data_IF_236769994036
#
_entry.id   IF_236769994036
#
_cell.length_a   1.000
_cell.length_b   1.000
_cell.length_c   1.000
_cell.angle_alpha   90.00
_cell.angle_beta   90.00
_cell.angle_gamma   90.00
#
_symmetry.space_group_name_H-M   'P 1'
#
loop_
_entity.id
_entity.type
_entity.pdbx_description
1 polymer ?
#
# COMPACT_ATOMS: atom_id res chain seq x y z
N UNK A 1 -74.29 -22.99 25.45
CA UNK A 1 -74.55 -24.55 25.25
C UNK A 1 -74.38 -24.45 23.52
N UNK A 2 -74.92 -23.44 22.84
CA UNK A 2 -74.86 -23.33 21.48
C UNK A 2 -73.41 -23.22 20.78
N UNK A 3 -72.49 -22.85 21.62
CA UNK A 3 -71.53 -22.28 21.08
C UNK A 3 -70.10 -23.41 21.26
N UNK A 4 -70.61 -24.35 22.27
CA UNK A 4 -69.60 -25.62 22.24
C UNK A 4 -69.80 -26.42 21.50
N UNK A 5 -71.26 -26.81 20.83
CA UNK A 5 -71.55 -27.72 19.80
C UNK A 5 -70.69 -26.91 18.24
N UNK A 6 -70.91 -25.94 17.88
CA UNK A 6 -71.01 -25.39 16.38
C UNK A 6 -69.12 -25.21 16.99
N UNK A 7 -68.27 -25.70 17.83
CA UNK A 7 -67.06 -26.20 17.94
C UNK A 7 -67.18 -27.60 17.58
N UNK A 8 -67.76 -27.91 18.25
CA UNK A 8 -67.78 -29.51 18.17
C UNK A 8 -68.15 -30.20 16.80
N UNK A 9 -68.71 -29.45 16.03
CA UNK A 9 -69.07 -29.74 14.55
C UNK A 9 -67.99 -29.00 13.85
N UNK A 10 -66.95 -28.06 13.82
CA UNK A 10 -66.20 -27.24 13.28
C UNK A 10 -64.68 -28.57 13.47
N UNK A 11 -64.50 -29.19 14.84
CA UNK A 11 -63.12 -29.67 15.07
C UNK A 11 -63.36 -31.22 14.39
N UNK A 12 -64.61 -31.83 14.47
CA UNK A 12 -65.18 -33.26 13.75
C UNK A 12 -64.74 -32.76 12.06
N UNK A 13 -65.27 -31.81 11.68
CA UNK A 13 -64.89 -31.51 10.84
C UNK A 13 -63.71 -31.32 10.13
N UNK A 14 -62.94 -30.61 10.90
CA UNK A 14 -61.02 -30.20 10.50
C UNK A 14 -60.80 -31.67 11.06
N UNK A 15 -61.24 -32.70 11.83
CA UNK A 15 -60.35 -33.92 12.05
C UNK A 15 -60.26 -34.53 10.63
N UNK A 16 -61.85 -34.75 10.31
CA UNK A 16 -62.13 -35.35 8.81
C UNK A 16 -61.38 -35.11 7.77
N UNK A 17 -60.70 -33.66 7.57
CA UNK A 17 -60.14 -33.19 6.82
C UNK A 17 -58.85 -32.88 6.75
N UNK A 18 -58.17 -33.29 8.14
CA UNK A 18 -56.98 -33.85 8.15
C UNK A 18 -56.74 -35.55 7.85
N UNK A 19 -57.86 -36.03 8.01
CA UNK A 19 -57.61 -37.60 8.13
C UNK A 19 -57.90 -37.79 6.87
N UNK A 20 -58.50 -37.17 5.54
CA UNK A 20 -58.82 -37.75 4.25
C UNK A 20 -57.34 -37.00 3.59
N UNK A 21 -56.49 -35.80 4.53
CA UNK A 21 -55.20 -34.96 3.86
C UNK A 21 -53.84 -36.17 4.00
N UNK A 22 -53.86 -36.75 5.04
CA UNK A 22 -52.82 -37.70 5.72
C UNK A 22 -53.36 -39.29 4.58
N UNK A 23 -54.52 -39.89 4.34
CA UNK A 23 -54.72 -40.64 3.63
C UNK A 23 -54.31 -40.55 2.12
N UNK A 24 -54.67 -39.24 1.82
CA UNK A 24 -53.91 -38.80 -0.06
C UNK A 24 -52.59 -38.89 0.34
N UNK A 25 -51.60 -38.21 1.09
CA UNK A 25 -50.59 -37.81 1.46
C UNK A 25 -49.68 -39.40 1.67
N UNK A 26 -50.55 -40.37 2.09
CA UNK A 26 -50.10 -42.09 2.24
C UNK A 26 -50.02 -42.71 0.83
N UNK A 27 -50.82 -42.13 0.56
CA UNK A 27 -51.20 -42.83 -1.20
C UNK A 27 -50.08 -42.40 -2.31
N UNK A 28 -50.57 -40.83 -1.93
CA UNK A 28 -49.10 -40.34 -2.80
C UNK A 28 -47.56 -40.61 -2.34
N UNK A 29 -47.50 -41.34 -1.16
CA UNK A 29 -45.91 -41.77 -0.69
C UNK A 29 -45.73 -43.00 -1.32
N UNK A 30 -46.84 -43.98 -1.35
CA UNK A 30 -47.10 -44.97 -1.73
C UNK A 30 -47.13 -45.71 -3.68
N UNK A 31 -47.56 -44.28 -4.20
CA UNK A 31 -47.57 -44.44 -5.26
C UNK A 31 -46.57 -43.63 -6.16
N UNK A 32 -45.47 -43.11 -5.10
CA UNK A 32 -43.99 -42.36 -5.54
C UNK A 32 -43.56 -44.15 -5.75
N UNK A 33 -42.23 -43.77 -6.92
CA UNK A 33 -41.86 -45.00 -7.52
C UNK A 33 -40.63 -45.18 -6.35
N UNK A 34 -40.64 -45.95 -5.49
CA UNK A 34 -39.32 -46.08 -4.38
C UNK A 34 -38.08 -45.90 -5.62
N UNK A 35 -37.39 -44.75 -5.01
CA UNK A 35 -36.56 -44.03 -5.70
C UNK A 35 -35.68 -45.39 -4.70
N UNK A 36 -35.45 -46.52 -5.35
CA UNK A 36 -34.51 -47.43 -4.49
C UNK A 36 -33.01 -47.26 -4.73
N UNK A 37 -32.15 -46.53 -4.39
CA UNK A 37 -30.95 -46.21 -4.46
C UNK A 37 -29.95 -47.47 -5.10
N UNK A 38 -30.25 -47.13 -6.12
CA UNK A 38 -29.36 -47.74 -7.16
C UNK A 38 -28.62 -46.72 -7.93
N UNK A 39 -27.45 -46.30 -7.19
CA UNK A 39 -26.44 -45.45 -8.18
C UNK A 39 -26.03 -46.05 -9.50
N UNK A 40 -26.79 -45.59 -10.31
CA UNK A 40 -26.35 -46.18 -11.72
C UNK A 40 -24.79 -45.82 -11.85
N UNK A 41 -23.89 -46.78 -12.88
CA UNK A 41 -23.10 -47.09 -12.88
C UNK A 41 -22.66 -45.69 -13.68
N UNK A 42 -23.61 -45.13 -14.63
CA UNK A 42 -23.32 -44.19 -15.21
C UNK A 42 -23.34 -42.85 -13.90
N UNK A 43 -24.10 -42.63 -13.62
CA UNK A 43 -24.47 -41.82 -12.23
C UNK A 43 -22.86 -41.36 -11.12
N UNK A 44 -22.25 -43.02 -11.13
CA UNK A 44 -20.87 -42.75 -10.24
C UNK A 44 -19.97 -42.47 -11.62
N UNK A 45 -19.86 -42.50 -12.47
CA UNK A 45 -18.93 -42.19 -13.19
C UNK A 45 -19.10 -40.52 -13.79
N UNK A 46 -20.12 -40.34 -13.66
CA UNK A 46 -20.19 -38.75 -13.38
C UNK A 46 -20.11 -38.30 -12.37
N UNK A 47 -20.10 -38.60 -11.25
CA UNK A 47 -20.08 -37.93 -10.04
C UNK A 47 -17.96 -37.91 -10.05
N UNK A 48 -17.55 -39.07 -10.55
CA UNK A 48 -15.90 -39.19 -10.71
C UNK A 48 -15.45 -38.45 -11.49
N UNK A 49 -16.45 -37.84 -13.07
CA UNK A 49 -15.94 -36.94 -13.52
C UNK A 49 -16.07 -35.82 -12.86
N UNK A 50 -17.44 -35.09 -12.58
CA UNK A 50 -17.25 -34.14 -11.63
C UNK A 50 -16.39 -33.40 -10.88
N UNK A 51 -16.02 -34.56 -10.08
CA UNK A 51 -15.04 -34.47 -8.71
C UNK A 51 -13.66 -34.47 -9.82
N UNK A 52 -13.04 -34.92 -10.56
CA UNK A 52 -11.65 -34.61 -11.73
C UNK A 52 -11.86 -33.29 -12.19
N UNK A 53 -13.06 -32.17 -12.43
CA UNK A 53 -13.34 -31.26 -12.90
C UNK A 53 -13.20 -30.54 -11.72
N UNK A 54 -13.66 -30.47 -10.62
CA UNK A 54 -13.72 -29.80 -9.28
C UNK A 54 -12.04 -29.96 -9.18
N UNK A 55 -11.98 -30.82 -8.45
CA UNK A 55 -10.01 -30.58 -7.95
C UNK A 55 -9.71 -29.85 -8.82
N UNK A 56 -9.29 -30.16 -10.38
CA UNK A 56 -8.40 -28.94 -11.39
C UNK A 56 -8.89 -27.88 -11.32
N UNK A 57 -10.55 -27.55 -11.45
CA UNK A 57 -10.92 -26.11 -10.90
C UNK A 57 -10.35 -25.53 -9.81
N UNK A 58 -10.28 -26.31 -8.47
CA UNK A 58 -9.50 -26.00 -7.08
C UNK A 58 -7.43 -25.69 -7.67
N UNK A 59 -7.81 -26.50 -8.19
CA UNK A 59 -5.75 -26.75 -8.53
C UNK A 59 -5.35 -25.39 -9.79
N UNK A 60 -6.69 -24.95 -10.29
CA UNK A 60 -6.35 -23.88 -11.08
C UNK A 60 -6.42 -22.46 -10.44
N UNK A 61 -7.06 -22.19 -9.73
CA UNK A 61 -7.73 -21.30 -8.56
C UNK A 61 -6.82 -20.94 -7.56
N UNK A 62 -6.02 -21.95 -6.80
CA UNK A 62 -4.87 -22.07 -5.76
C UNK A 62 -3.73 -21.37 -6.61
N UNK A 63 -3.49 -21.61 -7.85
CA UNK A 63 -2.56 -20.98 -8.74
C UNK A 63 -2.69 -19.57 -8.93
N UNK A 64 -4.31 -19.40 -9.45
CA UNK A 64 -4.66 -17.87 -9.85
C UNK A 64 -4.05 -17.12 -8.55
N UNK A 65 -4.41 -17.69 -7.20
CA UNK A 65 -4.83 -17.12 -5.65
C UNK A 65 -3.29 -16.68 -5.63
N UNK A 66 -2.23 -17.65 -5.38
CA UNK A 66 -0.74 -17.52 -5.47
C UNK A 66 -0.11 -16.91 -6.38
N UNK A 67 -0.52 -16.56 -7.62
CA UNK A 67 0.03 -15.29 -8.46
C UNK A 67 -0.82 -13.93 -8.26
N UNK A 68 -1.92 -13.68 -7.55
CA UNK A 68 -2.58 -12.46 -7.21
C UNK A 68 -1.68 -12.04 -5.95
N UNK A 69 -1.58 -12.91 -5.17
CA UNK A 69 -0.94 -12.65 -3.88
C UNK A 69 0.56 -12.21 -4.07
N UNK A 70 1.38 -12.92 -5.15
CA UNK A 70 2.54 -12.51 -5.60
C UNK A 70 2.51 -10.80 -6.36
N UNK A 71 1.71 -10.96 -6.87
CA UNK A 71 1.36 -9.49 -8.00
C UNK A 71 1.39 -8.33 -6.65
N UNK A 72 0.67 -8.74 -5.47
CA UNK A 72 0.26 -8.15 -4.83
C UNK A 72 1.18 -7.29 -3.81
N UNK A 73 2.54 -8.92 -3.30
CA UNK A 73 3.44 -7.84 -2.93
C UNK A 73 4.47 -7.77 -3.29
N UNK A 74 4.41 -7.72 -4.84
CA UNK A 74 5.17 -7.31 -5.56
C UNK A 74 4.93 -5.52 -5.82
N UNK A 75 3.58 -5.52 -6.35
CA UNK A 75 2.89 -4.19 -5.86
C UNK A 75 3.38 -3.56 -4.92
N UNK A 76 2.88 -3.64 -3.46
CA UNK A 76 3.55 -3.05 -2.24
C UNK A 76 4.23 -3.04 -2.03
N UNK A 77 5.41 -3.61 -2.86
CA UNK A 77 7.18 -3.32 -2.20
C UNK A 77 7.81 -1.87 -3.63
N UNK A 78 6.74 -1.91 -3.96
CA UNK A 78 7.06 -1.59 -5.51
C UNK A 78 6.79 0.28 -4.68
N UNK A 79 5.17 0.48 -4.89
CA UNK A 79 4.71 1.63 -3.69
C UNK A 79 5.43 2.24 -2.84
N UNK A 80 6.26 1.07 -2.01
CA UNK A 80 6.99 1.45 -0.63
C UNK A 80 8.22 1.72 -1.48
N UNK A 81 8.67 1.89 -2.43
CA UNK A 81 9.85 2.10 -2.80
C UNK A 81 9.90 3.69 -3.46
N UNK A 82 8.53 3.58 -3.98
CA UNK A 82 8.52 4.44 -4.59
C UNK A 82 8.57 5.92 -3.46
N UNK A 83 7.07 5.75 -2.61
CA UNK A 83 6.93 6.76 -1.52
C UNK A 83 8.56 6.92 -0.54
N UNK A 84 9.32 6.06 -0.50
CA UNK A 84 10.16 6.41 -0.03
C UNK A 84 11.58 7.25 -0.65
N UNK A 85 10.96 6.83 -1.94
CA UNK A 85 12.14 7.91 -2.87
C UNK A 85 11.45 9.40 -2.87
N UNK A 86 9.98 9.70 -3.01
CA UNK A 86 9.20 10.77 -2.90
C UNK A 86 9.38 11.53 -1.86
N UNK A 87 9.84 11.14 -0.80
CA UNK A 87 10.04 11.59 0.59
C UNK A 87 11.94 11.68 0.57
N UNK A 88 12.59 11.23 0.05
CA UNK A 88 13.78 11.72 -0.04
C UNK A 88 14.11 13.06 -0.95
N UNK A 89 13.51 12.93 -2.22
CA UNK A 89 13.22 14.16 -2.99
C UNK A 89 12.76 15.38 -2.53
N UNK A 90 11.79 15.09 -1.97
CA UNK A 90 11.03 15.93 -1.09
C UNK A 90 11.75 16.61 -0.12
N UNK A 91 12.51 15.74 0.92
CA UNK A 91 13.70 16.34 1.91
C UNK A 91 14.84 17.08 0.59
N UNK A 92 14.92 16.98 0.35
CA UNK A 92 16.13 17.53 -0.94
C UNK A 92 15.80 18.62 -1.14
N UNK A 93 14.87 18.73 -1.93
CA UNK A 93 13.87 19.91 -2.60
C UNK A 93 14.34 21.31 -1.62
N UNK A 94 13.82 20.29 -0.18
CA UNK A 94 13.91 21.32 0.97
C UNK A 94 14.98 22.33 1.56
N UNK A 95 16.10 21.08 1.61
CA UNK A 95 17.38 21.76 1.17
C UNK A 95 18.04 22.56 0.75
N UNK A 96 17.08 22.32 -0.48
CA UNK A 96 17.88 23.32 -1.72
C UNK A 96 17.03 24.61 -1.66
N UNK A 97 16.18 24.79 -1.34
CA UNK A 97 15.40 25.76 -1.01
C UNK A 97 15.98 26.71 -0.09
N UNK A 98 16.05 26.04 0.99
CA UNK A 98 17.29 26.18 2.25
C UNK A 98 18.08 27.10 2.04
N UNK A 99 19.27 26.36 1.01
CA UNK A 99 20.36 26.64 0.81
C UNK A 99 19.97 28.26 -0.32
N UNK A 100 19.53 27.74 -1.04
CA UNK A 100 18.83 29.20 -2.21
C UNK A 100 18.69 30.39 -1.60
N UNK A 101 17.98 30.27 -0.21
CA UNK A 101 17.60 31.27 0.56
C UNK A 101 18.31 31.73 1.20
N UNK A 102 19.54 31.16 2.20
CA UNK A 102 20.87 31.58 2.31
C UNK A 102 22.03 32.15 1.57
N UNK A 103 22.26 32.11 0.39
CA UNK A 103 22.95 31.97 -1.07
C UNK A 103 22.61 33.59 -1.07
N UNK A 104 21.19 33.71 -1.22
CA UNK A 104 20.43 35.23 -1.56
C UNK A 104 20.89 35.61 -0.28
N UNK A 105 20.58 35.43 0.70
CA UNK A 105 21.03 36.34 2.09
C UNK A 105 22.41 36.99 2.03
N UNK A 106 23.44 35.95 1.98
CA UNK A 106 24.09 36.39 1.78
C UNK A 106 24.91 37.42 0.34
N UNK A 107 24.19 37.07 -0.65
CA UNK A 107 24.49 38.02 -1.44
C UNK A 107 23.96 39.77 -1.53
N UNK A 108 22.81 39.60 -0.90
CA UNK A 108 22.47 41.20 -0.61
C UNK A 108 22.93 41.63 0.50
N UNK A 109 23.51 40.83 1.53
CA UNK A 109 24.34 41.68 2.74
C UNK A 109 25.88 41.75 2.00
N UNK A 110 26.41 41.53 1.49
CA UNK A 110 27.48 41.11 0.56
C UNK A 110 27.27 42.60 -0.41
N UNK A 111 26.19 42.55 -1.05
CA UNK A 111 26.29 43.87 -1.79
C UNK A 111 26.16 44.99 -0.52
N UNK A 112 25.09 45.16 0.10
CA UNK A 112 25.25 46.07 1.01
C UNK A 112 26.62 46.70 1.61
N UNK A 113 27.29 45.30 2.18
CA UNK A 113 28.80 46.00 2.65
C UNK A 113 29.30 46.78 1.71
N UNK A 114 29.76 46.20 0.33
CA UNK A 114 30.53 46.76 -0.67
C UNK A 114 30.16 47.99 -1.31
N UNK A 115 28.79 48.72 -0.78
CA UNK A 115 28.34 49.74 -1.30
C UNK A 115 28.72 50.72 -0.21
N UNK A 116 28.44 49.76 1.13
CA UNK A 116 29.02 50.84 2.38
C UNK A 116 30.74 50.93 2.50
N UNK A 117 31.45 49.69 1.91
CA UNK A 117 32.99 50.49 2.05
C UNK A 117 33.32 51.42 0.87
N UNK A 118 32.53 51.51 -0.32
CA UNK A 118 32.46 52.52 -1.71
C UNK A 118 32.61 53.37 -0.91
N UNK A 119 30.90 53.65 -0.38
CA UNK A 119 30.78 55.22 0.30
C UNK A 119 32.01 55.72 1.50
N UNK A 120 32.32 54.73 1.59
CA UNK A 120 33.42 55.13 3.36
C UNK A 120 34.84 55.04 2.41
N UNK A 121 35.07 54.70 1.59
CA UNK A 121 36.51 55.35 0.52
C UNK A 121 36.26 56.50 -0.23
N UNK A 122 34.94 56.53 -0.85
CA UNK A 122 34.64 57.83 -1.09
C UNK A 122 34.55 59.20 -0.37
N UNK A 123 34.79 58.60 0.74
CA UNK A 123 34.53 60.22 1.91
C UNK A 123 36.28 59.96 2.52
N UNK A 124 36.81 59.06 2.07
CA UNK A 124 37.92 58.96 2.68
C UNK A 124 38.04 58.65 3.99
N UNK A 125 37.03 57.96 4.97
CA UNK A 125 37.37 57.08 5.76
C UNK A 125 38.01 56.17 5.89
N UNK A 126 39.11 55.68 6.23
CA UNK A 126 38.64 54.10 6.56
C UNK A 126 38.42 53.16 7.90
N UNK A 127 36.45 53.58 7.44
CA UNK A 127 35.87 52.76 8.60
C UNK A 127 36.00 50.96 9.18
N UNK A 128 36.82 51.05 10.14
CA UNK A 128 37.17 49.29 10.66
C UNK A 128 35.76 48.84 11.23
N UNK A 129 34.95 49.70 11.43
CA UNK A 129 33.84 48.42 11.45
C UNK A 129 33.21 48.27 10.40
N UNK A 130 33.02 49.07 9.46
CA UNK A 130 32.43 48.72 7.90
C UNK A 130 33.49 47.26 7.67
N UNK A 131 34.87 47.28 7.62
CA UNK A 131 35.70 46.32 7.56
C UNK A 131 35.50 45.07 7.87
N UNK A 132 35.27 45.32 9.46
CA UNK A 132 34.88 43.74 9.92
C UNK A 132 33.61 43.54 10.10
N UNK A 133 32.74 44.28 9.18
CA UNK A 133 31.63 43.34 8.65
C UNK A 133 31.02 43.27 7.20
N UNK A 134 32.05 43.43 6.37
CA UNK A 134 32.49 42.79 5.47
C UNK A 134 32.95 41.31 5.66
N UNK A 135 33.91 41.40 6.10
CA UNK A 135 34.69 40.38 6.39
C UNK A 135 33.90 39.35 7.05
N UNK A 136 33.00 39.46 7.70
CA UNK A 136 31.91 38.83 8.77
C UNK A 136 30.67 38.53 7.61
N UNK A 137 30.49 39.64 6.97
CA UNK A 137 29.47 38.56 5.58
C UNK A 137 30.40 37.46 4.95
N UNK A 138 31.53 38.17 4.31
CA UNK A 138 32.48 37.33 3.63
C UNK A 138 32.52 35.55 4.05
N UNK A 139 32.76 35.50 5.82
CA UNK A 139 32.76 34.30 6.46
C UNK A 139 31.47 33.67 6.24
N UNK A 140 30.29 34.32 6.59
CA UNK A 140 29.02 34.13 6.38
C UNK A 140 28.93 33.08 5.13
N UNK A 141 29.41 33.82 4.05
CA UNK A 141 29.02 33.46 2.54
C UNK A 141 29.68 32.38 2.25
N UNK A 142 30.90 32.55 2.69
CA UNK A 142 31.91 30.75 2.49
C UNK A 142 31.25 29.63 3.54
N UNK A 143 30.93 30.18 4.75
CA UNK A 143 30.01 28.97 5.58
C UNK A 143 29.05 28.49 5.06
N UNK A 144 28.18 28.92 4.10
CA UNK A 144 26.84 28.90 3.73
C UNK A 144 27.40 28.17 2.01
N UNK A 145 28.70 28.41 1.31
CA UNK A 145 28.49 27.64 -0.22
C UNK A 145 29.41 26.48 1.24
N UNK A 146 29.94 26.41 1.59
CA UNK A 146 30.45 25.16 2.62
C UNK A 146 29.34 24.18 3.29
N UNK A 147 28.68 24.92 3.28
CA UNK A 147 26.82 23.88 4.13
C UNK A 147 26.15 23.62 2.78
N UNK A 148 26.17 24.02 1.18
CA UNK A 148 25.63 23.63 0.27
C UNK A 148 26.64 21.91 -0.44
N UNK A 149 28.17 22.77 0.12
CA UNK A 149 29.03 21.91 -0.58
C UNK A 149 28.41 20.06 0.25
N UNK A 150 28.43 20.44 1.33
CA UNK A 150 28.34 19.28 2.55
C UNK A 150 27.30 18.50 1.94
N UNK A 151 25.83 19.36 1.63
CA UNK A 151 24.87 18.65 1.17
C UNK A 151 25.02 18.21 0.26
N UNK A 152 25.37 18.74 -1.38
CA UNK A 152 25.77 17.89 -2.38
C UNK A 152 26.61 16.54 -2.34
N UNK A 153 27.59 17.02 -1.45
CA UNK A 153 28.72 15.69 -1.65
C UNK A 153 27.87 14.30 -0.40
N UNK A 154 26.62 14.70 0.73
CA UNK A 154 26.14 13.70 1.32
C UNK A 154 25.19 13.70 -0.09
N UNK A 155 24.56 13.79 -0.35
CA UNK A 155 23.49 13.34 -1.84
C UNK A 155 24.92 12.38 -2.49
N UNK A 156 25.21 12.60 -3.32
CA UNK A 156 26.16 12.06 -4.04
C UNK A 156 26.62 10.51 -3.01
N UNK A 157 27.36 10.71 -1.58
CA UNK A 157 27.94 9.64 -1.42
C UNK A 157 26.43 8.79 -1.27
N UNK A 158 25.15 9.15 -1.22
CA UNK A 158 23.99 8.41 -1.02
C UNK A 158 23.93 7.86 -2.20
N UNK A 159 24.11 8.77 -3.61
CA UNK A 159 23.46 8.01 -5.15
C UNK A 159 24.57 6.56 -5.14
N UNK A 160 26.22 7.08 -4.92
CA UNK A 160 27.25 5.69 -4.73
C UNK A 160 26.54 5.26 -4.07
N UNK A 161 26.01 4.94 -2.47
CA UNK A 161 25.74 3.82 -1.93
C UNK A 161 24.61 2.78 -2.18
N UNK A 162 23.55 3.69 -3.34
CA UNK A 162 22.40 3.04 -4.11
C UNK A 162 23.23 2.81 -5.02
N UNK A 163 24.12 3.09 -5.57
CA UNK A 163 24.93 2.27 -6.73
C UNK A 163 25.80 1.17 -6.33
N UNK A 164 25.94 1.19 -5.23
CA UNK A 164 26.58 -0.01 -5.15
C UNK A 164 25.96 -1.47 -5.36
N UNK A 165 26.23 -2.38 -5.97
CA UNK A 165 25.43 -3.96 -5.70
C UNK A 165 25.58 -4.13 -4.33
N UNK A 166 24.34 -4.64 -3.87
CA UNK A 166 24.30 -5.17 -2.42
C UNK A 166 24.81 -6.55 -2.34
N UNK A 167 25.41 -7.01 -3.10
CA UNK A 167 25.40 -8.55 -3.67
C UNK A 167 27.04 -9.14 -3.51
N UNK A 168 27.94 -7.84 -3.09
CA UNK A 168 29.60 -8.59 -2.69
C UNK A 168 29.57 -8.81 -1.65
N UNK A 169 28.95 -8.92 -0.54
CA UNK A 169 29.32 -9.50 0.84
C UNK A 169 28.35 -10.67 1.17
N UNK A 170 27.57 -10.95 0.59
CA UNK A 170 26.33 -12.37 0.92
C UNK A 170 27.32 -13.31 0.19
N UNK A 171 28.43 -13.26 -1.32
CA UNK A 171 29.09 -14.08 -1.94
C UNK A 171 30.48 -14.80 -1.05
N UNK A 172 30.79 -14.13 -0.06
CA UNK A 172 32.13 -14.12 0.53
C UNK A 172 32.05 -14.96 2.07
N UNK A 173 30.64 -15.39 2.79
CA UNK A 173 30.19 -16.03 3.72
C UNK A 173 29.84 -17.31 3.45
N UNK A 174 29.73 -17.88 2.26
CA UNK A 174 29.01 -19.52 1.79
C UNK A 174 30.46 -20.27 0.93
N UNK A 175 31.67 -19.66 1.51
CA UNK A 175 32.81 -20.76 0.69
C UNK A 175 33.52 -21.06 2.65
N UNK A 176 33.23 -21.05 3.37
CA UNK A 176 34.30 -21.68 4.35
C UNK A 176 32.75 -22.68 4.97
#
# INVERSE_FOLDING_TARGET
MSDISELEERITSALERIGRAVSVAEERAAAAPEVGGIASDEMEAEIGRLNEALETEKDANAQMEARVKAIHDKQNTHVAALEGEVETLHRQIYDLERAMTGLRHANDTLRANNTALRDANAAGVGDADLINAALSADVQALEQVRATERVALDGLISDLKAALPHDVVAAETKEL
#
